data_IF_224978510974
#
_entry.id   IF_224978510974
#
_cell.length_a   1.000
_cell.length_b   1.000
_cell.length_c   1.000
_cell.angle_alpha   90.00
_cell.angle_beta   90.00
_cell.angle_gamma   90.00
#
_symmetry.space_group_name_H-M   'P 1'
#
loop_
_entity.id
_entity.type
_entity.pdbx_description
1 polymer ?
#
# COMPACT_ATOMS: atom_id res chain seq x y z
N UNK A 1 3.19 12.17 -9.98
CA UNK A 1 2.15 11.72 -8.97
C UNK A 1 1.44 12.33 -8.97
N UNK A 2 0.34 12.16 -8.65
CA UNK A 2 -1.29 13.28 -8.63
C UNK A 2 -1.26 13.86 -7.38
N UNK A 3 -0.63 13.65 -6.07
CA UNK A 3 -0.42 14.41 -4.97
C UNK A 3 0.68 15.52 -5.04
N UNK A 4 1.63 15.66 -6.31
CA UNK A 4 2.46 16.74 -6.67
C UNK A 4 1.22 17.88 -7.19
N UNK A 5 0.50 17.34 -7.90
CA UNK A 5 -0.34 18.75 -8.11
C UNK A 5 -0.85 19.82 -7.22
N UNK A 6 -0.90 19.32 -5.92
CA UNK A 6 -1.44 19.68 -5.23
C UNK A 6 -0.22 20.37 -4.30
N UNK A 7 0.93 20.24 -4.41
CA UNK A 7 1.74 20.71 -3.65
C UNK A 7 2.66 21.87 -3.68
N UNK A 8 2.30 22.39 -2.63
CA UNK A 8 3.52 23.80 -2.26
C UNK A 8 5.05 23.22 -2.35
N UNK A 9 5.66 22.28 -2.08
CA UNK A 9 6.92 22.08 -2.07
C UNK A 9 7.22 20.34 -2.46
N UNK A 10 8.50 20.69 -3.02
CA UNK A 10 8.86 19.03 -3.46
C UNK A 10 10.02 18.54 -2.97
N UNK A 11 10.45 17.81 -2.10
CA UNK A 11 12.05 17.11 -2.12
C UNK A 11 12.21 15.97 -2.49
N UNK A 12 13.20 15.84 -3.84
CA UNK A 12 13.32 14.57 -4.09
C UNK A 12 14.21 13.63 -3.45
N UNK A 13 13.37 12.65 -3.46
CA UNK A 13 14.33 11.51 -2.52
C UNK A 13 14.60 10.34 -3.30
N UNK A 14 15.48 9.49 -2.99
CA UNK A 14 16.03 8.69 -3.43
C UNK A 14 15.30 7.25 -3.51
N UNK A 15 15.18 6.44 -4.08
CA UNK A 15 14.32 5.07 -4.42
C UNK A 15 15.61 4.26 -3.36
N UNK A 16 15.03 2.95 -3.52
CA UNK A 16 15.43 1.58 -2.60
C UNK A 16 16.98 1.53 -2.80
N UNK A 17 17.89 1.40 -4.22
CA UNK A 17 18.67 0.71 -4.47
C UNK A 17 19.73 2.19 -4.22
N UNK A 18 18.74 3.32 -4.05
CA UNK A 18 20.30 4.50 -3.67
C UNK A 18 20.19 5.40 -2.24
N UNK A 19 19.74 4.65 -1.68
CA UNK A 19 19.70 4.11 -0.38
C UNK A 19 19.32 3.07 1.07
N UNK A 20 20.10 3.62 2.10
CA UNK A 20 20.88 2.46 2.83
C UNK A 20 19.51 2.49 4.09
N UNK A 21 19.03 1.26 4.69
CA UNK A 21 18.43 0.72 5.85
C UNK A 21 18.05 -0.42 5.70
N UNK A 22 16.79 -0.89 6.70
CA UNK A 22 16.09 -2.23 6.82
C UNK A 22 14.82 -1.93 6.50
N UNK A 23 14.49 -3.23 6.02
CA UNK A 23 13.17 -3.67 5.39
C UNK A 23 12.48 -4.84 5.93
N UNK A 24 11.38 -4.83 6.24
CA UNK A 24 10.63 -5.58 7.27
C UNK A 24 9.54 -6.20 6.41
N UNK A 25 9.92 -7.82 5.99
CA UNK A 25 8.60 -8.40 5.19
C UNK A 25 7.47 -9.24 6.12
N UNK A 26 6.62 -9.74 4.98
CA UNK A 26 5.55 -10.21 6.08
C UNK A 26 5.25 -11.28 7.09
N UNK A 27 6.74 -12.06 6.95
CA UNK A 27 6.89 -12.98 7.82
C UNK A 27 7.95 -12.41 9.06
N UNK A 28 7.65 -11.55 8.90
CA UNK A 28 8.51 -10.55 10.41
C UNK A 28 10.14 -10.55 10.35
N UNK A 29 10.53 -10.89 9.10
CA UNK A 29 11.94 -10.91 8.44
C UNK A 29 12.61 -9.72 8.52
N UNK A 30 13.43 -9.03 8.73
CA UNK A 30 14.08 -7.66 8.49
C UNK A 30 15.45 -7.95 7.90
N UNK A 31 15.52 -7.35 6.69
CA UNK A 31 16.50 -7.67 6.03
C UNK A 31 17.51 -5.80 5.96
N UNK A 32 18.39 -6.51 5.36
CA UNK A 32 19.77 -4.63 4.67
C UNK A 32 19.71 -4.61 4.29
N UNK A 33 19.05 -3.26 3.62
CA UNK A 33 19.36 -2.48 2.08
C UNK A 33 20.57 -1.69 2.20
N UNK A 34 21.64 -1.84 0.85
CA UNK A 34 22.36 -1.14 1.01
C UNK A 34 22.52 -0.51 -0.70
N UNK A 35 22.75 0.35 -0.77
CA UNK A 35 22.70 1.80 -1.72
C UNK A 35 23.87 0.94 -2.60
N UNK A 36 23.30 1.08 -4.03
CA UNK A 36 24.27 0.26 -5.11
C UNK A 36 24.70 1.15 -6.24
N UNK A 37 24.10 2.71 -6.03
CA UNK A 37 24.35 4.02 -6.70
C UNK A 37 23.77 5.19 -6.26
N UNK A 38 24.50 6.37 -6.41
CA UNK A 38 23.95 7.36 -5.95
C UNK A 38 22.56 7.92 -6.45
N UNK A 39 21.65 8.47 -5.77
CA UNK A 39 20.56 9.09 -5.74
C UNK A 39 21.06 9.79 -7.23
N UNK A 40 19.71 10.03 -8.40
CA UNK A 40 19.49 10.73 -9.45
C UNK A 40 19.84 12.61 -9.53
N UNK A 41 20.76 13.20 -10.17
CA UNK A 41 19.92 14.85 -10.06
C UNK A 41 20.72 15.35 -8.50
N UNK A 42 19.25 16.11 -7.92
CA UNK A 42 19.59 16.75 -6.60
C UNK A 42 18.96 15.70 -5.50
N UNK A 43 18.25 14.59 -5.79
CA UNK A 43 17.73 13.32 -4.79
C UNK A 43 18.22 13.33 -3.67
N UNK A 44 18.18 13.15 -2.57
CA UNK A 44 18.70 12.54 -1.18
C UNK A 44 18.23 11.55 -0.54
N UNK A 45 18.89 10.58 -0.08
CA UNK A 45 17.68 9.77 0.94
C UNK A 45 17.18 10.81 2.25
N UNK A 46 15.73 10.03 2.51
CA UNK A 46 15.21 10.83 2.96
C UNK A 46 15.14 10.78 4.50
N UNK A 47 16.26 9.99 5.20
CA UNK A 47 16.93 10.47 6.58
C UNK A 47 17.93 11.78 6.32
N UNK A 48 18.51 12.17 5.04
CA UNK A 48 19.44 13.29 5.06
C UNK A 48 18.24 13.97 4.76
N UNK A 49 17.28 13.76 4.14
CA UNK A 49 16.32 15.09 4.27
C UNK A 49 15.52 15.54 5.62
N UNK A 50 15.76 14.68 6.17
CA UNK A 50 14.89 14.64 7.89
C UNK A 50 16.13 15.39 8.58
N UNK A 51 17.02 14.93 8.46
CA UNK A 51 18.05 15.65 9.49
C UNK A 51 18.19 17.21 8.48
N UNK A 52 18.26 17.92 7.27
CA UNK A 52 18.53 19.26 7.05
C UNK A 52 17.19 19.74 7.42
N UNK A 53 15.96 19.09 7.28
CA UNK A 53 14.92 19.87 7.84
C UNK A 53 14.63 20.07 9.64
N UNK A 54 15.19 18.79 9.98
CA UNK A 54 15.51 19.18 11.61
C UNK A 54 16.09 20.38 11.65
N UNK A 55 17.29 20.24 11.46
CA UNK A 55 18.39 21.37 11.55
C UNK A 55 18.35 22.57 10.89
N UNK A 56 17.11 22.97 10.33
CA UNK A 56 16.65 24.51 9.75
C UNK A 56 15.56 24.90 11.02
N UNK A 57 14.77 23.75 11.49
CA UNK A 57 13.82 24.17 12.64
C UNK A 57 14.56 24.31 13.84
N UNK A 58 15.33 23.61 14.13
CA UNK A 58 15.99 23.47 15.37
C UNK A 58 17.01 25.25 15.46
N UNK A 59 17.31 25.65 14.11
CA UNK A 59 18.31 27.08 14.14
C UNK A 59 17.39 28.06 14.47
N UNK A 60 16.21 27.92 14.32
CA UNK A 60 14.68 28.93 14.24
C UNK A 60 14.44 29.27 15.39
N UNK A 61 14.36 27.98 16.60
CA UNK A 61 13.53 27.72 17.66
C UNK A 61 14.37 27.92 18.94
N UNK A 62 13.57 29.13 19.89
CA UNK A 62 13.84 29.30 21.17
C UNK A 62 14.38 28.40 22.39
N UNK A 63 13.52 27.46 21.89
CA UNK A 63 13.23 26.56 23.12
C UNK A 63 14.18 25.20 23.42
N UNK A 64 14.46 24.63 24.13
CA UNK A 64 15.35 24.00 24.51
C UNK A 64 15.08 22.13 23.87
N UNK A 65 13.53 21.99 22.98
CA UNK A 65 13.18 21.18 22.53
C UNK A 65 13.69 20.82 21.05
N UNK A 66 15.15 20.51 20.88
CA UNK A 66 15.63 19.99 19.90
C UNK A 66 15.58 18.61 18.84
N UNK A 67 15.04 18.67 17.88
CA UNK A 67 14.64 17.35 17.02
C UNK A 67 16.16 17.27 16.70
N UNK A 68 16.98 16.30 16.93
CA UNK A 68 18.22 15.59 16.12
C UNK A 68 18.03 14.28 15.79
N UNK A 69 18.80 14.00 14.82
CA UNK A 69 18.44 12.29 14.24
C UNK A 69 19.86 12.01 13.90
N UNK A 70 20.16 10.64 14.30
CA UNK A 70 21.30 10.21 13.78
C UNK A 70 22.21 10.05 12.32
N UNK A 71 22.85 10.26 11.65
CA UNK A 71 23.21 10.89 10.21
C UNK A 71 23.12 9.43 9.63
N UNK A 72 23.56 8.48 9.94
CA UNK A 72 23.22 6.61 9.58
C UNK A 72 22.22 6.18 10.09
N UNK A 73 21.66 5.42 8.99
CA UNK A 73 20.48 4.67 9.35
C UNK A 73 20.97 3.20 10.48
N UNK A 74 21.95 2.82 10.70
CA UNK A 74 22.28 1.61 11.34
C UNK A 74 22.14 2.04 12.71
N UNK A 75 22.40 3.70 13.07
CA UNK A 75 22.45 4.25 14.51
C UNK A 75 20.96 4.10 15.05
N UNK A 76 19.75 4.55 14.10
CA UNK A 76 18.60 5.15 14.18
C UNK A 76 17.69 3.28 14.36
N UNK A 77 18.63 2.56 13.12
CA UNK A 77 18.03 0.72 13.80
C UNK A 77 18.65 0.68 15.19
N UNK A 78 19.37 0.85 15.83
CA UNK A 78 19.86 0.54 17.09
C UNK A 78 18.65 1.34 18.16
N UNK A 79 18.39 2.63 17.95
CA UNK A 79 17.88 3.70 19.05
C UNK A 79 16.02 2.82 18.84
N UNK A 80 15.73 2.45 17.85
CA UNK A 80 14.53 1.78 17.50
C UNK A 80 14.41 0.73 18.26
N UNK A 81 15.73 -0.06 18.14
CA UNK A 81 16.25 -1.28 19.02
C UNK A 81 15.72 -1.03 20.69
N UNK A 82 16.43 -0.38 20.95
CA UNK A 82 16.35 0.43 22.33
C UNK A 82 14.73 0.09 22.69
N UNK A 83 13.84 1.44 21.81
CA UNK A 83 12.25 1.57 21.95
C UNK A 83 11.51 0.24 21.87
N UNK A 84 12.33 -0.63 21.30
CA UNK A 84 11.47 -2.16 21.15
C UNK A 84 11.47 -2.93 22.03
N UNK A 85 12.47 -2.59 23.51
CA UNK A 85 13.00 -3.80 24.73
C UNK A 85 11.24 -3.92 25.29
N UNK A 86 11.36 -5.12 25.43
CA UNK A 86 10.10 -5.71 26.12
C UNK A 86 8.80 -5.90 25.49
N UNK A 87 8.42 -5.26 24.00
CA UNK A 87 7.28 -5.70 23.11
C UNK A 87 7.69 -6.92 22.52
N UNK A 88 6.55 -6.70 21.88
CA UNK A 88 6.58 -8.76 20.57
C UNK A 88 7.17 -8.69 19.75
N UNK A 89 7.69 -7.18 19.10
CA UNK A 89 8.79 -7.30 17.85
C UNK A 89 9.72 -6.36 18.55
N UNK A 90 10.72 -7.14 19.71
CA UNK A 90 11.64 -6.77 20.23
C UNK A 90 12.73 -7.13 19.18
N UNK A 91 13.80 -5.86 18.83
CA UNK A 91 14.89 -6.52 17.56
C UNK A 91 16.38 -5.60 18.76
N UNK A 92 16.02 -5.39 19.98
CA UNK A 92 17.05 -4.77 20.66
C UNK A 92 18.58 -5.87 20.43
N UNK A 93 18.60 -7.22 19.88
CA UNK A 93 19.53 -7.83 20.04
C UNK A 93 19.76 -8.17 18.45
N UNK A 94 19.20 -6.86 17.55
CA UNK A 94 20.22 -7.05 16.09
C UNK A 94 20.77 -5.73 16.03
N UNK A 95 21.93 -5.71 15.02
CA UNK A 95 22.44 -4.67 14.34
C UNK A 95 22.38 -5.26 12.82
N UNK A 96 23.19 -4.11 11.77
CA UNK A 96 23.16 -3.77 10.39
C UNK A 96 24.37 -5.50 10.33
N UNK A 97 25.48 -5.57 10.83
CA UNK A 97 26.22 -6.48 11.04
C UNK A 97 26.32 -7.98 11.21
N UNK A 98 25.30 -8.19 12.03
CA UNK A 98 24.40 -9.01 12.32
C UNK A 98 23.31 -9.52 11.57
N UNK A 99 22.50 -8.72 10.62
CA UNK A 99 21.34 -8.83 9.76
C UNK A 99 22.15 -9.22 8.40
N UNK A 100 23.05 -8.49 7.92
CA UNK A 100 24.30 -8.71 6.79
C UNK A 100 24.97 -10.37 6.92
N UNK A 101 25.08 -10.49 8.10
CA UNK A 101 25.86 -12.38 8.38
C UNK A 101 24.66 -13.54 8.22
N UNK A 102 23.60 -13.20 9.13
CA UNK A 102 22.11 -13.95 9.06
C UNK A 102 21.46 -14.25 7.62
N UNK A 103 21.66 -13.15 6.25
CA UNK A 103 20.75 -12.85 5.48
C UNK A 103 19.40 -12.45 5.68
N UNK A 104 19.40 -11.79 6.73
CA UNK A 104 17.89 -11.30 7.54
C UNK A 104 17.41 -12.06 8.83
N UNK A 105 16.94 -11.17 9.55
CA UNK A 105 16.49 -12.08 10.90
C UNK A 105 14.87 -11.44 11.22
N UNK A 106 14.27 -12.21 11.63
CA UNK A 106 12.75 -12.30 12.02
C UNK A 106 12.90 -12.13 13.63
N UNK A 107 11.67 -11.17 13.76
CA UNK A 107 11.64 -10.74 15.10
C UNK A 107 10.90 -11.62 15.63
N UNK A 108 11.16 -11.95 17.10
CA UNK A 108 11.62 -11.10 17.82
C UNK A 108 13.00 -11.59 18.07
N UNK A 109 14.46 -10.78 18.20
CA UNK A 109 15.84 -10.95 18.59
C UNK A 109 16.28 -10.20 19.19
N UNK A 110 16.51 -10.27 20.67
CA UNK A 110 16.70 -9.56 22.07
C UNK A 110 18.18 -9.51 22.26
N UNK A 111 18.43 -8.66 22.86
CA UNK A 111 19.57 -8.20 23.62
C UNK A 111 20.30 -9.57 24.68
N UNK A 112 19.44 -10.26 25.45
CA UNK A 112 19.48 -11.14 26.31
C UNK A 112 20.30 -12.21 25.81
N UNK A 113 19.45 -12.65 24.75
CA UNK A 113 19.89 -13.57 23.09
C UNK A 113 21.17 -13.22 22.59
N UNK A 114 21.48 -11.97 22.78
CA UNK A 114 22.43 -11.78 21.72
C UNK A 114 23.98 -12.03 22.33
N UNK A 115 23.57 -11.39 24.09
CA UNK A 115 24.36 -11.28 25.12
C UNK A 115 25.15 -12.38 25.63
N UNK A 116 24.50 -13.60 25.60
CA UNK A 116 24.20 -15.30 25.51
C UNK A 116 25.35 -15.44 24.70
N UNK A 117 25.79 -14.48 23.39
CA UNK A 117 25.90 -15.80 21.81
C UNK A 117 25.24 -16.62 21.44
N UNK A 118 23.58 -16.87 21.53
CA UNK A 118 23.01 -17.56 20.77
C UNK A 118 22.41 -16.73 19.48
N UNK A 119 23.13 -17.71 19.04
CA UNK A 119 22.46 -17.30 16.96
C UNK A 119 21.18 -17.14 16.80
N UNK A 120 20.79 -15.61 15.68
CA UNK A 120 19.34 -16.01 15.78
C UNK A 120 19.01 -16.99 15.33
N UNK A 121 17.52 -17.68 15.14
CA UNK A 121 17.20 -19.15 15.16
C UNK A 121 17.72 -18.96 13.39
N UNK A 122 17.84 -20.01 12.57
CA UNK A 122 17.45 -20.29 11.55
C UNK A 122 16.47 -20.82 11.01
N UNK A 123 15.76 -19.99 10.03
CA UNK A 123 14.22 -20.18 9.49
C UNK A 123 13.28 -18.62 9.81
N UNK A 124 13.87 -18.62 11.73
CA UNK A 124 13.43 -17.71 12.41
C UNK A 124 12.21 -18.31 13.54
N UNK A 125 11.55 -17.39 13.82
CA UNK A 125 11.01 -17.45 15.49
C UNK A 125 9.50 -18.13 14.61
N UNK A 126 8.51 -19.23 15.06
CA UNK A 126 7.27 -18.94 15.42
C UNK A 126 6.40 -18.52 16.88
N UNK A 127 5.52 -17.40 16.12
CA UNK A 127 4.82 -17.18 17.51
C UNK A 127 3.98 -17.59 18.16
N UNK A 128 3.80 -17.58 19.77
CA UNK A 128 2.40 -18.40 19.78
C UNK A 128 2.46 -19.85 20.26
N UNK A 129 3.63 -20.29 20.08
CA UNK A 129 3.68 -21.86 20.54
C UNK A 129 3.77 -22.62 21.61
N UNK A 130 4.07 -21.39 22.88
CA UNK A 130 4.14 -21.93 24.60
C UNK A 130 2.53 -21.61 25.35
N UNK A 131 2.64 -22.16 25.92
CA UNK A 131 1.07 -21.57 26.69
C UNK A 131 0.89 -20.72 27.41
N UNK A 132 0.04 -19.79 27.54
CA UNK A 132 -0.21 -18.24 27.62
C UNK A 132 0.77 -17.55 27.50
N UNK A 133 1.16 -17.61 25.92
CA UNK A 133 2.16 -16.10 25.77
C UNK A 133 1.49 -15.53 24.80
N UNK A 134 0.06 -15.21 24.82
CA UNK A 134 -0.87 -14.24 23.77
C UNK A 134 -0.34 -13.24 24.48
N UNK A 135 -0.55 -11.64 24.17
CA UNK A 135 0.10 -9.83 24.36
C UNK A 135 -1.57 -9.87 25.17
N UNK A 136 -1.73 -10.26 25.80
CA UNK A 136 -3.06 -10.09 27.29
C UNK A 136 -2.51 -10.43 28.42
N UNK A 137 -3.24 -10.00 29.53
CA UNK A 137 -2.47 -9.46 30.74
C UNK A 137 -2.36 -10.87 31.49
N UNK A 138 -3.58 -11.95 31.00
CA UNK A 138 -3.76 -13.69 31.40
C UNK A 138 -2.86 -14.23 30.55
N UNK A 139 -2.10 -13.93 29.16
CA UNK A 139 -1.53 -14.61 28.69
C UNK A 139 -2.60 -15.31 27.43
N UNK A 140 -3.46 -15.51 27.58
CA UNK A 140 -4.88 -16.23 26.78
C UNK A 140 -5.05 -15.46 25.38
N UNK A 141 -5.12 -16.17 24.37
CA UNK A 141 -6.32 -15.93 23.59
C UNK A 141 -7.56 -15.42 23.88
N UNK A 142 -7.74 -14.71 23.15
CA UNK A 142 -9.06 -13.69 23.34
C UNK A 142 -10.25 -14.47 22.54
N UNK A 143 -11.43 -15.38 22.83
CA UNK A 143 -12.56 -15.74 22.11
C UNK A 143 -13.62 -14.34 22.34
N UNK A 144 -13.33 -13.77 21.13
CA UNK A 144 -14.46 -12.52 20.49
C UNK A 144 -15.82 -12.96 19.76
N UNK A 145 -16.83 -12.69 20.36
CA UNK A 145 -18.00 -12.89 19.57
C UNK A 145 -18.44 -11.74 18.93
N UNK A 146 -18.84 -11.69 17.40
CA UNK A 146 -18.91 -10.79 16.97
C UNK A 146 -20.51 -10.82 15.93
N UNK A 147 -21.32 -10.01 15.90
CA UNK A 147 -22.58 -9.77 15.39
C UNK A 147 -22.49 -10.02 13.54
N UNK A 148 -23.19 -10.23 13.11
CA UNK A 148 -23.31 -9.52 11.30
C UNK A 148 -23.48 -8.57 11.21
N UNK A 149 -22.81 -7.45 10.79
CA UNK A 149 -23.24 -6.76 10.25
C UNK A 149 -23.25 -6.44 8.69
N UNK A 150 -24.63 -6.02 8.47
CA UNK A 150 -24.30 -5.58 6.74
C UNK A 150 -23.47 -4.52 6.62
N UNK A 151 -23.38 -4.45 5.27
CA UNK A 151 -22.14 -3.34 4.17
C UNK A 151 -23.08 -1.82 4.67
N UNK A 152 -21.96 -1.16 4.81
CA UNK A 152 -22.19 0.63 4.72
C UNK A 152 -23.25 0.65 3.63
N UNK A 153 -23.13 0.49 2.24
CA UNK A 153 -23.71 0.39 1.42
C UNK A 153 -23.72 -0.96 -0.05
N UNK A 154 -25.00 -1.07 0.03
CA UNK A 154 -25.54 -2.29 -0.42
C UNK A 154 -25.88 -1.74 -2.11
N UNK A 155 -25.94 -2.91 -3.24
CA UNK A 155 -26.97 -2.35 -4.24
C UNK A 155 -28.54 -1.85 -4.34
N UNK A 156 -28.67 -1.50 -5.14
CA UNK A 156 -30.34 -0.82 -4.40
C UNK A 156 -30.89 -0.41 -6.29
N UNK A 157 -32.44 -0.55 -6.13
CA UNK A 157 -33.04 0.29 -7.77
C UNK A 157 -32.01 0.92 -8.38
N UNK A 158 -31.13 1.79 -7.69
CA UNK A 158 -30.64 3.44 -8.44
C UNK A 158 -29.41 2.95 -8.65
N UNK A 159 -28.58 1.83 -7.96
CA UNK A 159 -27.02 1.73 -7.96
C UNK A 159 -26.88 -0.09 -7.87
N UNK A 160 -27.45 -1.19 -9.24
CA UNK A 160 -27.59 -1.76 -8.77
C UNK A 160 -26.71 -3.45 -8.76
N UNK A 161 -25.49 -2.39 -8.96
CA UNK A 161 -24.59 -3.41 -9.31
C UNK A 161 -23.42 -3.24 -8.04
N UNK A 162 -22.57 -4.38 -7.89
CA UNK A 162 -21.42 -4.57 -7.01
C UNK A 162 -19.99 -4.25 -7.53
N UNK A 163 -19.60 -3.35 -6.79
CA UNK A 163 -18.13 -2.72 -7.55
C UNK A 163 -17.00 -3.22 -6.16
N UNK A 164 -16.12 -4.22 -6.64
CA UNK A 164 -15.18 -4.75 -6.09
C UNK A 164 -13.70 -3.82 -6.90
N UNK A 165 -13.06 -3.81 -5.83
CA UNK A 165 -11.11 -2.94 -6.03
C UNK A 165 -10.37 -3.79 -5.58
N UNK A 166 -9.62 -4.03 -6.56
CA UNK A 166 -8.07 -4.49 -6.47
C UNK A 166 -6.55 -4.58 -7.47
N UNK A 167 -6.06 -5.37 -7.70
CA UNK A 167 -4.64 -5.32 -8.23
C UNK A 167 -4.59 -5.96 -8.78
N UNK A 168 -3.62 -5.72 -10.18
CA UNK A 168 -2.75 -6.13 -11.42
C UNK A 168 -1.32 -6.94 -10.66
N UNK A 169 -1.07 -7.35 -11.55
CA UNK A 169 0.60 -8.02 -11.14
C UNK A 169 1.23 -7.33 -11.80
N UNK A 170 1.30 -6.63 -13.32
CA UNK A 170 1.52 -6.13 -13.90
C UNK A 170 2.12 -4.17 -12.79
N UNK A 171 1.28 -3.66 -12.44
CA UNK A 171 0.98 -2.54 -11.46
C UNK A 171 1.48 -2.57 -9.96
N UNK A 172 1.93 -1.69 -9.53
CA UNK A 172 2.22 -1.63 -8.23
C UNK A 172 1.61 -0.34 -7.19
N UNK A 173 0.40 -0.50 -6.44
CA UNK A 173 -0.57 0.90 -5.81
C UNK A 173 -0.11 1.39 -7.12
N UNK A 174 -0.30 2.68 -6.92
CA UNK A 174 -1.00 4.21 -8.05
C UNK A 174 0.03 4.48 -9.17
N UNK A 175 0.90 3.20 -9.38
CA UNK A 175 1.96 3.20 -10.83
C UNK A 175 2.75 4.24 -10.75
N UNK A 176 3.51 4.76 -10.09
CA UNK A 176 4.64 5.74 -10.16
C UNK A 176 5.28 5.52 -9.97
N UNK A 177 6.04 3.97 -10.08
CA UNK A 177 7.22 3.64 -10.38
C UNK A 177 6.70 2.38 -12.01
N UNK A 178 5.76 1.73 -11.90
CA UNK A 178 5.43 0.56 -12.49
C UNK A 178 4.72 1.20 -13.95
N UNK A 179 3.89 2.05 -13.81
CA UNK A 179 3.88 2.75 -14.87
C UNK A 179 4.53 3.62 -15.52
N UNK A 180 5.92 3.61 -14.92
CA UNK A 180 6.90 4.52 -16.00
C UNK A 180 7.74 2.96 -17.20
N UNK A 181 7.40 1.63 -16.84
CA UNK A 181 7.68 0.53 -17.72
C UNK A 181 7.10 0.27 -18.60
N UNK A 182 7.25 0.59 -19.56
CA UNK A 182 6.85 0.10 -20.78
C UNK A 182 6.22 -1.27 -20.85
N UNK A 183 7.04 -2.64 -20.72
CA UNK A 183 6.20 -3.90 -21.00
C UNK A 183 4.86 -3.93 -20.16
N UNK A 184 5.06 -3.44 -18.62
CA UNK A 184 4.21 -3.57 -18.08
C UNK A 184 2.76 -2.75 -18.52
N UNK A 185 2.67 -1.43 -19.20
CA UNK A 185 1.97 -0.84 -19.52
C UNK A 185 1.95 -1.63 -21.43
N UNK A 186 2.65 -2.34 -21.33
CA UNK A 186 1.88 -3.22 -22.70
C UNK A 186 0.97 -4.31 -22.47
N UNK A 187 0.83 -4.74 -21.21
CA UNK A 187 0.05 -5.95 -20.51
C UNK A 187 -1.45 -5.01 -20.07
N UNK A 188 -1.48 -4.23 -19.26
CA UNK A 188 -2.70 -3.07 -18.77
C UNK A 188 -2.15 -2.01 -18.95
N UNK A 189 -2.30 -1.43 -20.16
CA UNK A 189 -2.38 0.03 -20.26
C UNK A 189 -3.12 0.88 -19.83
N UNK A 190 -4.41 0.74 -19.50
CA UNK A 190 -5.86 1.43 -19.05
C UNK A 190 -7.02 1.00 -18.12
N UNK A 191 -7.38 1.74 -17.79
CA UNK A 191 -8.48 1.04 -17.14
C UNK A 191 -9.35 0.45 -17.42
N UNK A 192 -9.78 -0.88 -17.05
CA UNK A 192 -10.71 -1.69 -17.51
C UNK A 192 -11.70 -2.22 -16.29
N UNK A 193 -12.96 -2.60 -16.26
CA UNK A 193 -13.79 -3.30 -15.46
C UNK A 193 -13.88 -4.97 -16.21
N UNK A 194 -13.86 -5.90 -15.35
CA UNK A 194 -13.97 -7.24 -15.45
C UNK A 194 -15.98 -7.10 -15.38
N UNK A 195 -16.54 -7.66 -15.82
CA UNK A 195 -17.94 -7.85 -16.15
C UNK A 195 -18.29 -8.59 -16.79
N UNK A 196 -19.12 -9.55 -16.20
CA UNK A 196 -20.25 -10.74 -16.44
C UNK A 196 -20.73 -10.92 -18.18
N UNK A 197 -20.43 -11.68 -18.55
CA UNK A 197 -20.94 -11.49 -20.07
C UNK A 197 -22.58 -11.57 -20.09
N UNK A 198 -23.32 -12.24 -19.27
CA UNK A 198 -24.87 -11.96 -19.08
C UNK A 198 -25.50 -10.73 -18.90
N UNK A 199 -24.45 -10.22 -18.10
CA UNK A 199 -24.92 -8.83 -17.66
C UNK A 199 -24.16 -7.76 -18.62
N UNK A 200 -23.27 -7.96 -19.24
CA UNK A 200 -22.19 -7.21 -20.45
C UNK A 200 -23.73 -7.18 -21.70
N UNK A 201 -24.65 -8.38 -22.12
CA UNK A 201 -25.38 -8.75 -22.99
C UNK A 201 -26.88 -7.91 -22.89
N UNK A 202 -26.97 -7.99 -21.42
CA UNK A 202 -28.53 -7.27 -21.00
C UNK A 202 -27.96 -5.97 -21.10
N UNK A 203 -26.73 -5.25 -20.83
CA UNK A 203 -26.72 -3.99 -20.91
C UNK A 203 -26.30 -3.33 -22.45
N UNK A 204 -26.12 -4.08 -23.46
CA UNK A 204 -26.17 -4.21 -24.58
C UNK A 204 -24.97 -3.97 -24.95
N UNK A 205 -23.59 -4.24 -23.66
CA UNK A 205 -22.00 -3.49 -23.75
C UNK A 205 -21.66 -4.62 -24.20
N UNK A 206 -20.14 -4.49 -25.31
CA UNK A 206 -19.74 -5.46 -25.92
C UNK A 206 -18.13 -5.44 -25.58
N UNK A 207 -17.21 -6.00 -25.81
CA UNK A 207 -16.00 -6.13 -25.65
C UNK A 207 -15.49 -5.34 -26.10
N UNK A 208 -14.31 -4.50 -24.92
CA UNK A 208 -13.69 -2.93 -25.81
C UNK A 208 -14.39 -1.74 -25.79
N UNK A 209 -15.90 -1.46 -25.33
CA UNK A 209 -16.81 -0.55 -25.44
C UNK A 209 -15.87 0.19 -23.93
N UNK A 210 -15.94 1.40 -24.26
CA UNK A 210 -15.78 2.58 -22.69
C UNK A 210 -16.75 2.19 -22.58
N UNK A 211 -17.19 2.43 -20.79
CA UNK A 211 -18.57 2.50 -20.35
C UNK A 211 -18.23 3.64 -19.03
N UNK A 212 -19.38 4.23 -18.41
CA UNK A 212 -19.60 5.37 -17.35
C UNK A 212 -19.94 4.25 -15.69
N UNK A 213 -19.10 4.38 -15.14
CA UNK A 213 -19.18 3.67 -13.55
C UNK A 213 -19.84 4.40 -13.13
N UNK A 214 -21.08 4.38 -12.58
CA UNK A 214 -21.52 5.65 -12.08
C UNK A 214 -21.79 5.41 -10.36
N UNK A 215 -21.58 5.73 -9.55
CA UNK A 215 -21.59 5.61 -8.10
C UNK A 215 -22.52 6.75 -7.24
N UNK A 216 -22.88 7.11 -6.21
CA UNK A 216 -23.60 7.88 -5.09
C UNK A 216 -22.34 9.42 -4.93
N UNK A 217 -20.91 9.14 -5.10
CA UNK A 217 -20.06 9.67 -5.17
C UNK A 217 -19.42 10.61 -6.32
N UNK A 218 -18.96 10.10 -7.21
CA UNK A 218 -18.54 10.10 -8.85
C UNK A 218 -18.91 9.24 -9.56
N UNK A 219 -18.07 9.62 -10.83
CA UNK A 219 -18.13 8.48 -12.02
C UNK A 219 -16.85 8.20 -12.22
N UNK A 220 -16.15 7.14 -12.87
CA UNK A 220 -15.15 6.86 -14.08
C UNK A 220 -15.28 6.22 -15.05
N UNK A 221 -14.32 6.59 -16.21
CA UNK A 221 -14.71 6.13 -17.45
C UNK A 221 -13.60 5.07 -18.05
N UNK A 222 -14.06 3.44 -17.92
CA UNK A 222 -13.44 2.41 -18.09
C UNK A 222 -13.84 1.44 -19.61
N UNK A 223 -12.90 0.41 -19.66
CA UNK A 223 -13.18 -0.23 -21.11
C UNK A 223 -13.74 -1.64 -20.22
N UNK A 224 -15.11 -1.98 -20.86
CA UNK A 224 -15.65 -3.46 -20.72
C UNK A 224 -14.89 -4.54 -21.50
N UNK A 225 -14.49 -5.38 -20.33
CA UNK A 225 -13.83 -6.88 -21.13
C UNK A 225 -14.80 -7.82 -19.81
N UNK A 226 -15.56 -8.45 -20.80
CA UNK A 226 -16.73 -9.67 -20.70
C UNK A 226 -15.61 -10.69 -20.24
N UNK A 227 -16.20 -11.67 -18.85
CA UNK A 227 -14.95 -12.84 -18.30
C UNK A 227 -16.58 -13.61 -17.69
N UNK A 228 -16.12 -14.56 -17.59
CA UNK A 228 -16.89 -15.26 -16.11
C UNK A 228 -16.32 -15.73 -14.66
N UNK A 229 -15.16 -14.83 -15.01
CA UNK A 229 -14.67 -14.55 -13.40
C UNK A 229 -15.88 -13.96 -12.18
N UNK A 230 -15.97 -13.24 -12.42
CA UNK A 230 -16.84 -12.19 -11.74
C UNK A 230 -18.43 -12.49 -11.73
N UNK A 231 -19.09 -12.72 -10.85
CA UNK A 231 -20.87 -12.66 -10.74
C UNK A 231 -21.75 -11.68 -11.25
N UNK A 232 -22.81 -12.15 -12.19
CA UNK A 232 -23.57 -11.53 -12.63
C UNK A 232 -24.46 -10.19 -12.18
N UNK A 233 -23.78 -9.68 -10.97
CA UNK A 233 -24.37 -8.76 -9.91
C UNK A 233 -23.17 -7.71 -9.48
N UNK A 234 -21.95 -8.18 -9.91
CA UNK A 234 -20.81 -7.75 -9.90
C UNK A 234 -19.67 -7.68 -10.87
N UNK A 235 -18.50 -6.29 -10.43
CA UNK A 235 -17.88 -5.65 -11.55
C UNK A 235 -16.50 -5.90 -10.95
N UNK A 236 -15.32 -6.26 -11.48
CA UNK A 236 -14.04 -6.02 -10.68
C UNK A 236 -13.47 -4.59 -11.59
N UNK A 237 -12.66 -3.96 -10.77
CA UNK A 237 -12.16 -3.11 -11.02
C UNK A 237 -10.76 -2.48 -10.44
N UNK A 238 -9.72 -2.65 -11.42
CA UNK A 238 -8.01 -2.38 -10.56
C UNK A 238 -8.02 -0.65 -10.24
N UNK A 239 -7.99 -0.72 -9.38
CA UNK A 239 -7.40 0.93 -8.79
C UNK A 239 -6.04 1.38 -9.09
N UNK A 240 -5.38 0.95 -10.23
CA UNK A 240 -3.73 1.07 -10.38
C UNK A 240 -4.07 2.42 -10.98
N UNK A 241 -4.95 2.88 -11.46
CA UNK A 241 -5.00 4.17 -12.83
C UNK A 241 -5.99 5.19 -12.13
N UNK A 242 -5.19 6.64 -12.73
CA UNK A 242 -5.40 8.03 -12.42
C UNK A 242 -6.92 7.85 -12.74
N UNK A 243 -7.67 8.87 -11.64
CA UNK A 243 -8.89 9.27 -11.82
C UNK A 243 -10.10 8.17 -12.00
N UNK A 244 -9.36 7.18 -11.43
CA UNK A 244 -10.84 5.86 -11.59
C UNK A 244 -10.93 5.48 -10.25
N UNK A 245 -10.66 4.31 -10.09
CA UNK A 245 -11.65 3.64 -8.72
C UNK A 245 -12.20 4.12 -7.55
N UNK A 246 -10.97 5.13 -7.26
CA UNK A 246 -11.21 5.31 -6.00
C UNK A 246 -12.23 6.63 -5.96
N UNK A 247 -12.45 7.45 -7.07
CA UNK A 247 -13.67 8.20 -6.81
C UNK A 247 -15.11 7.45 -6.82
N UNK A 248 -15.04 6.25 -6.64
CA UNK A 248 -16.34 5.63 -6.60
C UNK A 248 -16.71 4.64 -5.41
N UNK A 249 -15.17 4.66 -4.53
CA UNK A 249 -15.31 3.83 -3.45
C UNK A 249 -16.03 5.05 -1.89
N UNK A 250 -16.10 4.22 -0.73
CA UNK A 250 -16.08 5.01 0.08
C UNK A 250 -15.60 5.95 1.07
N UNK A 251 -15.54 6.95 1.43
CA UNK A 251 -14.75 7.88 2.94
C UNK A 251 -14.70 7.20 3.93
N UNK A 252 -15.65 6.13 3.91
CA UNK A 252 -15.92 5.65 5.74
C UNK A 252 -14.54 4.57 5.81
N UNK A 253 -14.49 5.48 7.23
CA UNK A 253 -13.39 4.36 7.94
C UNK A 253 -13.54 3.76 9.44
N UNK A 254 -13.10 2.22 9.37
CA UNK A 254 -13.52 1.20 10.13
C UNK A 254 -12.67 2.26 11.16
N UNK A 255 -14.01 2.17 12.40
CA UNK A 255 -14.08 2.56 13.94
C UNK A 255 -12.79 1.81 14.51
N UNK A 256 -12.15 1.15 14.32
CA UNK A 256 -10.80 0.71 15.27
C UNK A 256 -9.45 0.88 14.53
N UNK A 257 -9.61 0.37 13.29
CA UNK A 257 -8.31 0.63 12.56
C UNK A 257 -8.06 1.52 11.35
N UNK A 258 -9.29 2.61 11.09
CA UNK A 258 -8.97 3.49 10.28
C UNK A 258 -8.99 2.88 8.75
N UNK A 259 -9.30 1.99 8.49
CA UNK A 259 -8.86 1.59 6.98
C UNK A 259 -10.39 1.60 6.59
N UNK A 260 -10.16 2.52 5.06
CA UNK A 260 -11.36 2.45 4.17
C UNK A 260 -11.93 1.22 3.81
N UNK A 261 -13.45 1.16 3.45
CA UNK A 261 -14.15 0.35 2.67
C UNK A 261 -13.95 0.20 1.18
N UNK A 262 -12.49 -0.57 1.09
CA UNK A 262 -12.47 -0.61 -0.72
C UNK A 262 -13.41 -1.25 -1.60
N UNK A 263 -13.64 -2.32 -0.74
CA UNK A 263 -13.98 -4.16 -1.42
C UNK A 263 -15.72 -3.66 -1.69
N UNK A 264 -16.30 -2.97 -0.98
CA UNK A 264 -17.74 -2.80 -1.57
C UNK A 264 -18.11 -1.14 -1.99
N UNK A 265 -18.66 -1.42 -2.87
CA UNK A 265 -19.65 -0.10 -3.20
C UNK A 265 -20.66 -0.73 -4.22
N UNK A 266 -21.25 0.51 -4.38
CA UNK A 266 -22.72 0.11 -5.56
C UNK A 266 -22.39 1.17 -6.51
N UNK A 267 -22.81 0.72 -7.80
CA UNK A 267 -22.87 1.49 -8.69
C UNK A 267 -23.88 0.99 -9.45
N UNK A 268 -23.88 1.64 -11.09
CA UNK A 268 -24.75 1.54 -12.16
C UNK A 268 -23.73 1.66 -13.41
N UNK A 269 -23.98 0.63 -14.45
CA UNK A 269 -23.23 1.40 -15.28
C UNK A 269 -23.75 1.61 -16.44
N UNK A 270 -22.94 2.96 -17.22
CA UNK A 270 -23.86 3.67 -18.33
C UNK A 270 -23.34 3.30 -19.53
N UNK A 271 -23.77 2.97 -20.75
CA UNK A 271 -23.16 3.39 -21.92
C UNK A 271 -22.81 4.31 -22.28
N UNK A 272 -21.58 4.05 -23.40
CA UNK A 272 -21.17 5.82 -23.86
C UNK A 272 -21.20 5.60 -25.65
N UNK A 273 -22.30 6.76 -25.85
CA UNK A 273 -22.35 6.67 -27.34
C UNK A 273 -21.34 7.24 -27.94
N UNK A 274 -20.69 8.05 -27.71
CA UNK A 274 -19.72 8.32 -28.41
C UNK A 274 -18.48 7.68 -27.39
N UNK A 275 -18.58 6.47 -28.34
CA UNK A 275 -16.62 5.65 -28.21
C UNK A 275 -15.05 6.41 -28.23
N UNK A 276 -15.26 7.12 -29.40
CA UNK A 276 -13.99 7.88 -29.41
C UNK A 276 -13.61 8.65 -28.72
N UNK A 277 -14.54 9.81 -28.43
CA UNK A 277 -14.21 10.57 -27.08
C UNK A 277 -13.88 10.17 -26.14
N UNK A 278 -14.51 8.84 -26.06
CA UNK A 278 -14.45 8.07 -24.12
C UNK A 278 -12.75 7.37 -24.66
N UNK A 279 -12.18 6.87 -26.01
CA UNK A 279 -11.09 6.33 -26.26
C UNK A 279 -9.94 7.39 -25.83
N UNK A 280 -10.15 8.62 -26.30
CA UNK A 280 -9.15 10.11 -26.56
C UNK A 280 -9.38 10.47 -25.04
N UNK A 281 -10.61 10.42 -23.95
CA UNK A 281 -10.27 11.05 -22.50
C UNK A 281 -9.45 9.93 -21.96
N UNK A 282 -9.28 8.52 -22.05
CA UNK A 282 -8.43 7.33 -21.59
C UNK A 282 -6.88 7.66 -22.00
N UNK A 283 -6.78 7.98 -23.58
CA UNK A 283 -5.46 7.99 -23.87
C UNK A 283 -5.00 9.25 -23.01
N UNK A 284 -5.83 10.43 -23.08
CA UNK A 284 -4.83 11.36 -21.95
C UNK A 284 -5.01 11.11 -20.18
N UNK A 285 -5.39 10.24 -20.16
CA UNK A 285 -5.54 9.93 -18.64
C UNK A 285 -4.37 9.06 -18.51
N UNK A 286 -3.70 8.56 -19.92
CA UNK A 286 -2.86 8.35 -19.23
C UNK A 286 -1.33 9.02 -18.98
N UNK A 287 -1.64 9.99 -19.50
CA UNK A 287 -0.09 10.87 -19.48
C UNK A 287 0.28 11.05 -17.29
N UNK A 288 -0.85 10.85 -16.75
CA UNK A 288 -1.02 11.28 -14.97
C UNK A 288 -0.14 9.84 -14.48
#
# INVERSE_FOLDING_TARGET
SESNQYAHVYLPAGTWAEKEGVMTNTERRINLINAITPPPGEAKADLWIFNQMAKRFNSNNRDDNKVNFPDKSADIFLEMGELSKGRLADISGMNHQLLEKNRGIQWPYTEKQAAVGEAPPSGGKRLYTETATFRYPDGKAKLIPLPFIDNNEVPDEKFPIWLNTGRLIEHWHGRTKTGKIGNNNKYSPIPFIEINPDLALELGIKRGEYVRLVSRRSDAVVMATPTHRVPKNMVFLPFHFHDCANRLTLGLLDPHSRQPAYKQSAIRIETIEDQKAAAQLSMEMRNF
#
